data_IF_171122729003
#
_entry.id   IF_171122729003
#
_cell.length_a   1.000
_cell.length_b   1.000
_cell.length_c   1.000
_cell.angle_alpha   90.00
_cell.angle_beta   90.00
_cell.angle_gamma   90.00
#
_symmetry.space_group_name_H-M   'P 1'
#
loop_
_entity.id
_entity.type
_entity.pdbx_description
1 polymer ?
#
# COMPACT_ATOMS: atom_id res chain seq x y z
N UNK A 1 -4.97 -39.82 -7.03
CA UNK A 1 -4.42 -38.27 -6.98
C UNK A 1 -3.75 -38.31 -7.96
N UNK A 2 -3.52 -37.13 -8.54
CA UNK A 2 -2.66 -36.47 -9.37
C UNK A 2 -1.66 -36.40 -8.56
N UNK A 3 -0.32 -37.18 -9.70
CA UNK A 3 1.33 -36.63 -9.06
C UNK A 3 2.05 -35.09 -9.59
N UNK A 4 2.09 -34.38 -8.69
CA UNK A 4 2.72 -33.38 -9.49
C UNK A 4 4.17 -33.53 -9.88
N UNK A 5 4.99 -33.31 -10.57
CA UNK A 5 6.29 -33.57 -11.16
C UNK A 5 6.80 -32.59 -9.90
N UNK A 6 8.73 -32.98 -9.96
CA UNK A 6 9.30 -31.98 -9.39
C UNK A 6 9.61 -30.45 -10.16
N UNK A 7 9.84 -30.86 -11.81
CA UNK A 7 9.58 -29.93 -12.50
C UNK A 7 8.72 -28.94 -12.87
N UNK A 8 7.23 -29.60 -12.29
CA UNK A 8 6.24 -28.49 -12.50
C UNK A 8 5.85 -27.77 -11.29
N UNK A 9 6.19 -28.74 -10.00
CA UNK A 9 6.37 -27.74 -9.04
C UNK A 9 7.86 -26.41 -8.73
N UNK A 10 8.47 -27.22 -9.23
CA UNK A 10 9.49 -25.77 -9.69
C UNK A 10 9.46 -24.81 -10.28
N UNK A 11 8.48 -24.78 -11.65
CA UNK A 11 7.93 -23.96 -12.23
C UNK A 11 6.84 -22.91 -11.51
N UNK A 12 6.04 -23.56 -10.67
CA UNK A 12 5.19 -23.67 -9.89
C UNK A 12 5.90 -22.34 -8.78
N UNK A 13 6.55 -22.84 -7.79
CA UNK A 13 7.55 -22.17 -6.86
C UNK A 13 8.06 -20.77 -7.69
N UNK A 14 8.45 -20.69 -9.03
CA UNK A 14 9.53 -19.70 -9.37
C UNK A 14 8.77 -18.69 -10.09
N UNK A 15 6.95 -19.48 -10.57
CA UNK A 15 6.07 -17.90 -11.04
C UNK A 15 5.47 -17.50 -9.49
N UNK A 16 5.38 -18.21 -8.59
CA UNK A 16 4.84 -17.66 -6.70
C UNK A 16 5.84 -16.86 -6.41
N UNK A 17 7.09 -17.03 -6.60
CA UNK A 17 7.80 -16.02 -6.16
C UNK A 17 8.45 -14.76 -7.06
N UNK A 18 7.88 -14.45 -8.32
CA UNK A 18 7.70 -13.51 -9.13
C UNK A 18 6.45 -12.88 -9.07
N UNK A 19 5.69 -13.49 -8.91
CA UNK A 19 3.88 -12.94 -8.52
C UNK A 19 4.56 -12.10 -7.35
N UNK A 20 4.90 -12.81 -6.30
CA UNK A 20 4.85 -11.98 -4.72
C UNK A 20 5.95 -10.66 -5.25
N UNK A 21 7.06 -10.71 -5.38
CA UNK A 21 7.76 -9.68 -6.03
C UNK A 21 7.31 -8.59 -6.38
N UNK A 22 6.38 -9.11 -7.69
CA UNK A 22 6.08 -7.94 -8.46
C UNK A 22 5.22 -7.10 -7.79
N UNK A 23 3.77 -7.69 -6.85
CA UNK A 23 2.98 -7.27 -5.85
C UNK A 23 3.31 -6.22 -4.61
N UNK A 24 4.88 -6.69 -4.49
CA UNK A 24 4.86 -6.37 -3.05
C UNK A 24 6.08 -4.53 -4.07
N UNK A 25 6.48 -4.30 -4.86
CA UNK A 25 6.74 -3.45 -5.77
C UNK A 25 5.33 -2.53 -6.22
N UNK A 26 4.22 -3.10 -6.73
CA UNK A 26 3.35 -2.70 -6.61
C UNK A 26 2.65 -1.80 -5.18
N UNK A 27 2.71 -2.68 -4.22
CA UNK A 27 2.31 -2.40 -3.23
C UNK A 27 3.59 -0.84 -2.32
N UNK A 28 4.15 -1.03 -2.92
CA UNK A 28 5.52 -0.09 -2.23
C UNK A 28 5.16 1.10 -3.11
N UNK A 29 5.26 1.09 -4.41
CA UNK A 29 4.72 1.84 -5.53
C UNK A 29 2.86 3.06 -5.03
N UNK A 30 2.18 2.14 -4.20
CA UNK A 30 1.18 2.30 -4.26
C UNK A 30 1.11 3.11 -2.34
N UNK A 31 1.67 2.62 -1.76
CA UNK A 31 2.30 3.32 -0.54
C UNK A 31 2.56 4.97 -0.95
N UNK A 32 4.17 4.79 -1.92
CA UNK A 32 4.14 5.99 -1.96
C UNK A 32 3.75 6.98 -2.48
N UNK A 33 2.56 6.68 -3.58
CA UNK A 33 1.45 7.45 -3.87
C UNK A 33 0.65 8.09 -2.52
N UNK A 34 0.07 6.95 -2.29
CA UNK A 34 -0.66 7.43 -0.85
C UNK A 34 -0.17 8.11 0.40
N UNK A 35 1.41 8.41 0.39
CA UNK A 35 1.59 9.46 0.99
C UNK A 35 1.66 10.66 0.58
N UNK A 36 2.00 10.97 -0.54
CA UNK A 36 2.07 11.98 -1.43
C UNK A 36 0.51 12.66 -1.13
N UNK A 37 -0.61 12.12 -1.83
CA UNK A 37 -1.74 12.56 -1.49
C UNK A 37 -2.10 12.83 -0.01
N UNK A 38 -2.10 12.07 0.97
CA UNK A 38 -1.70 12.28 2.07
C UNK A 38 -1.10 13.90 2.75
N UNK A 39 -0.20 13.94 2.30
CA UNK A 39 0.49 15.48 2.14
C UNK A 39 0.19 16.76 1.93
N UNK A 40 -0.81 16.07 0.17
CA UNK A 40 -1.48 17.29 -0.55
C UNK A 40 -2.71 17.63 0.18
N UNK A 41 -3.59 16.50 0.74
CA UNK A 41 -4.53 16.34 1.34
C UNK A 41 -4.24 17.40 2.80
N UNK A 42 -3.27 17.14 3.28
CA UNK A 42 -2.93 18.14 4.55
C UNK A 42 -3.03 19.49 4.36
N UNK A 43 -2.39 20.24 3.49
CA UNK A 43 -2.39 21.15 2.93
C UNK A 43 -3.25 21.86 2.60
N UNK A 44 -4.05 21.31 2.01
CA UNK A 44 -5.25 22.07 1.82
C UNK A 44 -6.39 21.60 2.88
N UNK A 45 -6.24 20.84 3.66
CA UNK A 45 -7.09 20.89 5.01
C UNK A 45 -7.01 22.19 5.80
N UNK A 46 -5.27 22.25 5.88
CA UNK A 46 -4.58 23.42 6.96
C UNK A 46 -5.29 24.75 6.33
N UNK A 47 -4.90 25.05 4.77
CA UNK A 47 -4.73 26.20 4.28
C UNK A 47 -6.76 26.45 3.89
N UNK A 48 -7.25 25.56 3.47
CA UNK A 48 -8.55 26.09 3.26
C UNK A 48 -10.03 25.71 4.70
N UNK A 49 -9.37 25.08 5.30
CA UNK A 49 -10.59 24.55 6.46
C UNK A 49 -10.10 25.03 7.49
N UNK A 50 -8.95 25.61 7.81
CA UNK A 50 -8.00 25.71 9.05
C UNK A 50 -7.51 24.97 10.12
N UNK A 51 -7.74 23.76 9.65
CA UNK A 51 -7.23 22.67 10.53
C UNK A 51 -6.20 22.90 11.30
N UNK A 52 -5.87 22.24 12.57
CA UNK A 52 -5.11 23.07 13.73
C UNK A 52 -3.81 22.08 13.43
N UNK A 53 -4.09 20.08 13.12
CA UNK A 53 -3.42 19.08 13.09
C UNK A 53 -4.06 18.10 12.12
N UNK A 54 -3.39 17.59 11.40
CA UNK A 54 -3.61 16.32 10.38
C UNK A 54 -2.82 15.15 11.04
N UNK A 55 -3.32 14.38 11.17
CA UNK A 55 -2.15 13.10 11.26
C UNK A 55 -2.57 11.50 10.39
N UNK A 56 -2.11 11.39 9.74
CA UNK A 56 -2.23 10.10 8.84
C UNK A 56 -2.14 8.96 10.03
N UNK A 57 -3.29 7.76 9.42
CA UNK A 57 -3.22 6.29 10.13
C UNK A 57 -3.57 5.92 9.52
N UNK A 58 -4.14 4.63 9.68
CA UNK A 58 -4.61 3.46 8.92
C UNK A 58 -3.55 2.33 8.35
N UNK A 59 -4.16 1.98 6.91
CA UNK A 59 -3.17 0.89 6.52
C UNK A 59 -1.82 1.66 5.40
N UNK A 60 -1.58 3.34 5.11
CA UNK A 60 -0.79 3.62 4.44
C UNK A 60 0.58 4.57 5.79
N UNK A 61 0.45 4.27 6.69
CA UNK A 61 1.27 4.06 7.83
C UNK A 61 3.24 3.89 7.61
N UNK A 62 2.48 2.37 6.49
CA UNK A 62 3.95 1.55 6.35
C UNK A 62 3.82 0.88 5.85
N UNK A 63 4.62 0.27 4.53
CA UNK A 63 4.46 0.18 3.12
C UNK A 63 4.14 -1.85 3.28
N UNK A 64 4.11 -2.25 4.45
CA UNK A 64 4.64 -3.45 4.58
C UNK A 64 2.56 -4.05 5.19
N UNK A 65 2.03 -3.11 5.03
CA UNK A 65 0.66 -2.84 5.57
C UNK A 65 -0.57 -2.50 4.52
N UNK A 66 0.53 -2.03 3.49
CA UNK A 66 -0.52 -1.72 2.25
C UNK A 66 -1.20 -3.14 1.67
N UNK A 67 -1.81 -3.16 1.10
CA UNK A 67 -2.72 -3.82 0.24
C UNK A 67 -3.43 -3.25 -0.99
N UNK A 68 -3.88 -4.38 -1.78
CA UNK A 68 -4.91 -3.43 -3.48
C UNK A 68 -6.11 -2.70 -3.40
N UNK A 69 -6.13 -3.15 -2.04
CA UNK A 69 -7.97 -2.01 -1.55
C UNK A 69 -7.53 -0.88 -0.24
N UNK A 70 -6.40 -0.67 -0.34
CA UNK A 70 -5.91 0.33 0.94
C UNK A 70 -6.41 1.45 0.20
N UNK A 71 -7.06 2.74 1.13
CA UNK A 71 -6.89 3.91 1.12
C UNK A 71 -6.21 4.68 1.89
N UNK A 72 -5.98 6.17 1.98
CA UNK A 72 -5.56 7.31 2.71
C UNK A 72 -6.28 7.72 4.01
N UNK A 73 -5.96 7.50 5.43
CA UNK A 73 -7.07 7.92 6.55
C UNK A 73 -6.06 8.73 7.39
N UNK A 74 -7.06 9.83 7.46
CA UNK A 74 -6.49 11.45 7.80
C UNK A 74 -7.20 11.73 9.09
N UNK A 75 -6.26 11.88 10.42
CA UNK A 75 -7.42 12.73 11.51
C UNK A 75 -7.24 13.86 11.47
N UNK A 76 -8.24 14.79 11.22
CA UNK A 76 -8.13 16.22 11.44
C UNK A 76 -8.44 16.90 12.72
N UNK A 77 -8.10 17.72 13.71
CA UNK A 77 -8.42 18.74 14.36
C UNK A 77 -8.31 20.30 13.90
N UNK A 78 -9.40 20.94 14.29
CA UNK A 78 -9.91 22.16 13.65
C UNK A 78 -10.29 22.93 14.54
#
# INVERSE_FOLDING_TARGET
MAFISEEQMAVYRASAQQRQRQERDRMARRHQLGLAVACQASKLLKQEFGATKVVLFGSMRTAEKVHSRSDVDLAVWG
#
